data_IF_108448050691
#
_entry.id   IF_108448050691
#
_cell.length_a   1.000
_cell.length_b   1.000
_cell.length_c   1.000
_cell.angle_alpha   90.00
_cell.angle_beta   90.00
_cell.angle_gamma   90.00
#
_symmetry.space_group_name_H-M   'P 1'
#
loop_
_entity.id
_entity.type
_entity.pdbx_description
1 polymer ?
#
# COMPACT_ATOMS: atom_id res chain seq x y z
N UNK A 1 -11.14 -6.65 -10.32
CA UNK A 1 -9.98 -7.03 -11.01
C UNK A 1 -8.51 -7.21 -10.54
N UNK A 2 -8.61 -5.90 -9.94
CA UNK A 2 -6.96 -5.50 -9.23
C UNK A 2 -6.65 -6.41 -8.03
N UNK A 3 -7.61 -6.83 -7.51
CA UNK A 3 -7.85 -7.25 -6.12
C UNK A 3 -8.03 -8.77 -6.31
N UNK A 4 -7.88 -9.43 -7.37
CA UNK A 4 -7.57 -10.75 -7.91
C UNK A 4 -6.38 -11.06 -8.26
N UNK A 5 -5.85 -10.25 -9.38
CA UNK A 5 -4.20 -10.41 -9.81
C UNK A 5 -3.56 -10.43 -8.34
N UNK A 6 -3.42 -8.97 -7.67
CA UNK A 6 -2.77 -8.93 -6.03
C UNK A 6 -3.14 -10.11 -5.44
N UNK A 7 -4.20 -11.15 -5.37
CA UNK A 7 -3.94 -12.01 -4.65
C UNK A 7 -3.23 -13.78 -5.63
N UNK A 8 -3.20 -13.02 -6.88
CA UNK A 8 -2.71 -14.11 -7.16
C UNK A 8 -1.13 -14.21 -7.30
N UNK A 9 -1.01 -12.69 -7.17
CA UNK A 9 0.67 -12.67 -7.40
C UNK A 9 0.90 -12.94 -6.28
N UNK A 10 0.53 -12.71 -4.54
CA UNK A 10 0.93 -13.25 -3.66
C UNK A 10 0.71 -14.70 -3.48
N UNK A 11 -0.06 -15.48 -4.14
CA UNK A 11 0.06 -17.28 -4.11
C UNK A 11 1.23 -17.05 -5.08
N UNK A 12 1.86 -16.79 -6.07
CA UNK A 12 2.98 -16.87 -6.67
C UNK A 12 4.18 -16.43 -6.45
N UNK A 13 3.96 -15.66 -5.50
CA UNK A 13 5.55 -14.90 -4.32
C UNK A 13 5.23 -16.29 -3.43
N UNK A 14 4.35 -16.96 -2.83
CA UNK A 14 4.39 -17.02 -1.49
C UNK A 14 4.85 -19.10 -2.13
N UNK A 15 4.57 -19.64 -3.04
CA UNK A 15 4.80 -20.47 -3.72
C UNK A 15 5.75 -20.69 -4.56
N UNK A 16 6.91 -19.51 -5.06
CA UNK A 16 8.55 -19.35 -5.12
C UNK A 16 9.23 -19.33 -4.10
N UNK A 17 8.99 -18.87 -2.93
CA UNK A 17 9.76 -18.86 -1.81
C UNK A 17 9.23 -20.69 -1.10
N UNK A 18 8.01 -20.76 -1.57
CA UNK A 18 8.52 -22.65 -0.75
C UNK A 18 9.03 -23.70 -1.92
N UNK A 19 9.16 -22.95 -3.09
CA UNK A 19 9.72 -23.57 -4.40
C UNK A 19 11.13 -23.41 -3.93
N UNK A 20 11.40 -22.17 -3.16
CA UNK A 20 13.14 -21.80 -3.12
C UNK A 20 13.39 -22.46 -2.08
N UNK A 21 12.51 -22.70 -1.03
CA UNK A 21 12.91 -23.36 0.12
C UNK A 21 12.96 -24.82 0.53
N UNK A 22 12.39 -25.57 -0.48
CA UNK A 22 12.06 -27.01 -1.30
C UNK A 22 14.03 -26.96 -1.72
N UNK A 23 13.84 -26.54 -2.97
CA UNK A 23 14.60 -26.42 -3.79
C UNK A 23 16.19 -26.25 -2.91
N UNK A 24 16.31 -25.52 -2.26
CA UNK A 24 17.73 -25.10 -1.45
C UNK A 24 17.43 -26.07 -0.44
N UNK A 25 16.58 -26.38 0.34
CA UNK A 25 16.65 -27.44 1.26
C UNK A 25 17.39 -28.91 0.50
N UNK A 26 17.00 -28.97 -0.55
CA UNK A 26 16.92 -30.68 -1.37
C UNK A 26 18.53 -30.62 -1.75
N UNK A 27 19.17 -29.35 -1.76
CA UNK A 27 20.78 -29.37 -2.11
C UNK A 27 21.66 -29.66 -1.42
N UNK A 28 21.48 -29.56 -0.02
CA UNK A 28 22.36 -29.59 0.88
C UNK A 28 21.72 -30.51 2.18
N UNK A 29 21.18 -31.82 1.85
CA UNK A 29 21.25 -32.25 3.25
C UNK A 29 22.47 -33.16 3.54
N UNK A 30 23.09 -32.18 3.71
CA UNK A 30 24.25 -33.12 4.22
C UNK A 30 24.31 -33.64 5.85
N UNK A 31 24.95 -34.59 6.26
CA UNK A 31 24.63 -34.80 7.82
C UNK A 31 24.85 -33.81 9.29
N UNK A 32 25.01 -32.77 8.82
CA UNK A 32 25.63 -31.55 9.48
C UNK A 32 24.32 -30.03 9.50
N UNK A 33 23.00 -30.64 8.76
CA UNK A 33 21.93 -29.65 8.85
C UNK A 33 21.22 -29.50 9.80
N UNK A 34 21.92 -27.99 10.34
CA UNK A 34 21.36 -27.89 11.59
C UNK A 34 19.78 -26.72 11.46
N UNK A 35 18.63 -27.42 11.77
CA UNK A 35 17.54 -26.59 11.78
C UNK A 35 17.14 -25.66 12.02
N UNK A 36 18.11 -25.42 13.72
CA UNK A 36 18.09 -23.79 14.10
C UNK A 36 18.68 -23.11 13.12
N UNK A 37 19.64 -23.24 12.69
CA UNK A 37 20.10 -22.26 11.53
C UNK A 37 19.64 -22.34 10.58
N UNK A 38 18.92 -23.04 10.06
CA UNK A 38 17.85 -22.95 8.56
C UNK A 38 16.62 -21.76 8.87
N UNK A 39 15.97 -22.04 10.18
CA UNK A 39 15.01 -21.32 10.99
C UNK A 39 15.21 -19.98 11.24
N UNK A 40 16.51 -19.56 11.78
CA UNK A 40 17.25 -18.27 11.89
C UNK A 40 17.36 -17.46 10.89
N UNK A 41 17.43 -18.47 10.17
CA UNK A 41 17.52 -17.61 8.07
C UNK A 41 16.67 -17.01 7.33
N UNK A 42 15.77 -17.83 8.04
CA UNK A 42 13.78 -17.82 7.01
C UNK A 42 13.66 -16.80 7.96
N UNK A 43 13.49 -16.65 9.26
CA UNK A 43 12.50 -15.95 10.07
C UNK A 43 13.50 -14.19 9.82
N UNK A 44 15.08 -14.69 9.71
CA UNK A 44 15.53 -13.36 9.27
C UNK A 44 15.24 -13.12 7.49
N UNK A 45 15.38 -13.85 6.89
CA UNK A 45 14.67 -13.33 5.50
C UNK A 45 13.20 -12.78 5.69
N UNK A 46 12.34 -13.01 6.41
CA UNK A 46 11.01 -12.55 6.37
C UNK A 46 10.39 -11.09 6.81
N UNK A 47 11.76 -11.10 8.13
CA UNK A 47 11.92 -9.97 8.77
C UNK A 47 12.26 -8.47 8.02
N UNK A 48 13.36 -8.87 7.30
CA UNK A 48 14.41 -8.46 6.26
C UNK A 48 12.96 -7.82 5.43
N UNK A 49 12.11 -8.93 4.71
CA UNK A 49 11.03 -8.37 3.34
C UNK A 49 10.44 -7.34 4.62
N UNK A 50 9.48 -7.41 5.23
CA UNK A 50 8.75 -6.78 6.53
C UNK A 50 9.16 -5.28 6.47
N UNK A 51 10.99 -5.39 6.48
CA UNK A 51 11.70 -4.20 6.71
C UNK A 51 11.93 -3.02 5.31
N UNK A 52 12.18 -3.43 4.47
CA UNK A 52 12.19 -3.39 2.92
C UNK A 52 11.11 -2.60 2.52
N UNK A 53 9.77 -3.59 2.45
CA UNK A 53 8.21 -3.08 2.45
C UNK A 53 7.51 -2.25 3.29
N UNK A 54 8.05 -1.69 4.81
CA UNK A 54 7.50 -0.46 4.74
C UNK A 54 8.59 0.61 4.47
N UNK A 55 10.01 0.44 4.68
CA UNK A 55 10.49 1.33 4.33
C UNK A 55 10.67 1.92 2.63
N UNK A 56 9.91 1.41 2.01
CA UNK A 56 9.61 1.72 0.82
C UNK A 56 7.84 2.68 0.94
N UNK A 57 7.49 2.28 1.36
CA UNK A 57 6.08 2.59 1.66
C UNK A 57 5.57 3.78 2.44
N UNK A 58 6.81 3.86 3.11
CA UNK A 58 7.26 4.68 4.39
C UNK A 58 7.73 6.22 3.33
N UNK A 59 8.19 5.83 2.61
CA UNK A 59 8.83 6.82 1.68
C UNK A 59 8.05 7.53 1.05
N UNK A 60 7.02 6.62 0.35
CA UNK A 60 5.80 6.70 -0.34
C UNK A 60 5.22 7.86 -0.10
N UNK A 61 4.53 7.45 1.22
CA UNK A 61 3.51 8.21 1.94
C UNK A 61 5.04 9.95 2.37
N UNK A 62 5.90 9.90 2.52
CA UNK A 62 6.06 10.66 2.91
C UNK A 62 6.08 11.98 1.62
N UNK A 63 6.83 11.75 0.69
CA UNK A 63 6.37 12.45 -0.29
C UNK A 63 5.47 12.77 -0.76
N UNK A 64 4.23 11.82 -0.74
CA UNK A 64 2.61 12.28 -0.84
C UNK A 64 2.22 13.47 0.18
N UNK A 65 3.07 13.66 1.34
CA UNK A 65 2.65 14.52 2.46
C UNK A 65 3.34 15.71 2.05
N UNK A 66 4.70 15.68 1.62
CA UNK A 66 5.11 16.93 0.95
C UNK A 66 5.20 17.19 -0.01
N UNK A 67 4.73 16.60 -0.97
CA UNK A 67 4.04 17.26 -2.70
C UNK A 67 2.97 17.75 -2.36
N UNK A 68 2.33 18.77 -2.29
CA UNK A 68 0.82 19.21 -2.12
C UNK A 68 0.48 19.08 -3.65
N UNK A 69 0.46 19.15 -5.00
CA UNK A 69 0.32 19.05 -5.75
C UNK A 69 -0.07 17.69 -6.83
N UNK A 70 0.17 16.66 -6.30
CA UNK A 70 0.36 15.22 -7.41
C UNK A 70 -0.77 15.13 -7.39
N UNK A 71 -1.65 15.44 -6.60
CA UNK A 71 -2.90 14.61 -6.79
C UNK A 71 -4.22 14.96 -8.03
N UNK A 72 -4.86 14.46 -9.00
CA UNK A 72 -5.69 14.44 -9.93
C UNK A 72 -6.81 14.48 -8.70
N UNK A 73 -7.50 15.89 -9.33
CA UNK A 73 -8.79 15.74 -8.80
C UNK A 73 -9.90 16.21 -10.18
N UNK A 74 -11.17 15.68 -9.93
CA UNK A 74 -12.12 16.34 -10.68
C UNK A 74 -12.40 17.16 -11.28
N UNK A 75 -12.28 17.76 -12.22
CA UNK A 75 -12.57 19.17 -12.60
C UNK A 75 -14.26 19.93 -12.59
N UNK A 76 -13.99 21.19 -12.21
CA UNK A 76 -15.67 21.42 -12.11
C UNK A 76 -16.22 21.11 -13.45
N UNK A 77 -15.99 21.13 -14.36
CA UNK A 77 -16.92 20.17 -15.44
C UNK A 77 -16.79 19.25 -15.50
N UNK A 78 -16.58 18.26 -14.37
CA UNK A 78 -16.52 16.71 -14.48
C UNK A 78 -17.93 16.37 -13.33
N UNK A 79 -17.67 17.50 -12.30
CA UNK A 79 -18.25 17.46 -10.86
C UNK A 79 -19.72 17.71 -11.21
N UNK A 80 -19.95 19.66 -11.88
CA UNK A 80 -21.42 19.80 -12.44
C UNK A 80 -21.88 18.50 -13.28
N UNK A 81 -21.24 17.48 -13.83
CA UNK A 81 -21.97 16.50 -14.19
C UNK A 81 -22.97 15.35 -13.35
N UNK A 82 -22.80 15.77 -12.31
CA UNK A 82 -23.45 15.21 -11.32
C UNK A 82 -25.08 15.63 -10.88
N UNK A 83 -25.32 17.12 -11.42
CA UNK A 83 -26.38 17.51 -11.38
C UNK A 83 -27.24 18.12 -12.90
N UNK A 84 -26.74 16.86 -13.78
CA UNK A 84 -27.75 17.16 -14.92
C UNK A 84 -28.80 15.96 -14.54
N UNK A 85 -29.70 16.18 -14.79
CA UNK A 85 -30.56 14.99 -14.50
C UNK A 85 -30.95 14.74 -15.93
N UNK A 86 -31.51 13.27 -16.46
CA UNK A 86 -32.00 12.87 -17.73
C UNK A 86 -33.74 12.80 -17.29
N UNK A 87 -34.20 13.96 -17.69
CA UNK A 87 -35.54 13.30 -18.64
C UNK A 87 -36.22 12.28 -18.61
N UNK A 88 -37.58 11.76 -18.61
CA UNK A 88 -38.19 10.82 -19.27
C UNK A 88 -37.66 10.53 -20.80
N UNK A 89 -37.14 11.70 -21.43
CA UNK A 89 -37.25 11.50 -23.37
C UNK A 89 -35.75 11.44 -22.91
N UNK A 90 -34.62 10.85 -22.43
CA UNK A 90 -33.48 10.85 -22.15
C UNK A 90 -32.64 12.18 -22.57
N UNK A 91 -33.19 13.15 -22.67
CA UNK A 91 -32.48 15.08 -22.80
C UNK A 91 -31.63 15.07 -21.82
N UNK A 92 -30.75 15.76 -21.78
CA UNK A 92 -30.44 16.67 -20.76
C UNK A 92 -31.23 17.62 -20.26
N UNK A 93 -32.03 17.55 -18.80
CA UNK A 93 -32.35 18.92 -18.39
C UNK A 93 -31.33 20.05 -17.57
N UNK A 94 -31.37 21.44 -17.72
CA UNK A 94 -30.68 21.97 -17.27
C UNK A 94 -30.66 21.58 -15.47
N UNK A 95 -29.45 22.24 -15.06
CA UNK A 95 -29.11 21.55 -13.25
C UNK A 95 -30.41 22.76 -12.91
N UNK A 96 -30.85 22.31 -11.99
CA UNK A 96 -31.42 22.74 -10.68
C UNK A 96 -31.15 23.70 -9.68
N UNK A 97 -29.13 23.62 -9.74
CA UNK A 97 -28.69 24.54 -8.90
C UNK A 97 -28.27 25.83 -9.50
N UNK A 98 -28.30 26.55 -9.54
CA UNK A 98 -27.32 28.02 -9.70
C UNK A 98 -25.42 27.44 -10.30
N UNK A 99 -25.00 28.27 -11.15
CA UNK A 99 -24.06 27.96 -11.34
C UNK A 99 -22.81 27.76 -10.24
N UNK A 100 -23.16 28.99 -9.47
CA UNK A 100 -22.39 29.90 -8.43
C UNK A 100 -22.59 28.34 -7.23
N UNK A 101 -24.24 28.00 -7.35
CA UNK A 101 -23.82 26.96 -6.03
C UNK A 101 -23.43 25.76 -6.13
N UNK A 102 -23.47 25.20 -7.23
CA UNK A 102 -22.45 23.95 -7.67
C UNK A 102 -21.27 24.74 -7.72
N UNK A 103 -20.46 25.91 -7.70
CA UNK A 103 -19.12 26.15 -7.65
C UNK A 103 -18.99 26.25 -6.02
N UNK A 104 -19.88 26.40 -5.52
CA UNK A 104 -19.40 26.54 -4.04
C UNK A 104 -19.66 25.25 -3.43
N UNK A 105 -20.30 24.39 -3.67
CA UNK A 105 -20.17 22.77 -3.72
C UNK A 105 -18.90 22.02 -4.09
N UNK A 106 -18.45 22.53 -5.15
CA UNK A 106 -17.13 21.74 -5.71
C UNK A 106 -15.98 22.35 -4.86
N UNK A 107 -16.25 23.50 -4.29
CA UNK A 107 -14.84 23.98 -3.78
C UNK A 107 -14.84 23.36 -2.06
N UNK A 108 -15.98 23.05 -1.49
CA UNK A 108 -16.07 22.54 0.06
C UNK A 108 -15.88 20.79 -0.35
N UNK A 109 -16.11 20.31 -1.47
CA UNK A 109 -15.77 18.89 -2.08
C UNK A 109 -14.61 18.77 -2.00
N UNK A 110 -13.45 19.43 -3.04
CA UNK A 110 -11.94 19.74 -2.53
C UNK A 110 -11.48 19.54 -1.34
N UNK A 111 -11.95 20.78 -0.53
CA UNK A 111 -11.61 20.66 0.94
C UNK A 111 -11.77 19.67 1.88
N UNK A 112 -12.95 18.93 1.33
CA UNK A 112 -13.20 17.50 1.82
C UNK A 112 -12.43 16.67 1.67
N UNK A 113 -12.36 16.30 0.45
CA UNK A 113 -11.15 15.04 -0.15
C UNK A 113 -9.73 15.33 0.05
N UNK A 114 -9.52 16.66 0.40
CA UNK A 114 -8.26 16.89 0.60
C UNK A 114 -8.14 16.62 2.42
N UNK A 115 -8.38 17.30 3.19
CA UNK A 115 -8.71 16.56 4.00
C UNK A 115 -9.01 15.19 4.87
N UNK A 116 -10.02 14.72 3.74
CA UNK A 116 -9.71 12.89 4.33
C UNK A 116 -8.49 12.54 3.46
N UNK A 117 -8.10 13.12 2.69
CA UNK A 117 -6.61 12.09 1.68
C UNK A 117 -5.52 12.38 2.73
N UNK A 118 -5.26 13.94 3.51
CA UNK A 118 -3.97 14.21 4.40
C UNK A 118 -3.98 12.68 5.79
N UNK A 119 -5.68 13.19 6.12
CA UNK A 119 -5.62 11.56 7.52
C UNK A 119 -5.20 10.62 6.71
N UNK A 120 -6.01 10.20 5.65
CA UNK A 120 -5.66 8.59 5.17
C UNK A 120 -3.99 8.59 5.29
N UNK A 121 -3.43 9.56 4.35
CA UNK A 121 -1.89 9.43 4.10
C UNK A 121 -1.09 9.65 5.70
N UNK A 122 -1.30 10.30 6.49
CA UNK A 122 -0.48 10.27 8.01
C UNK A 122 -0.94 8.97 8.63
N UNK A 123 -2.05 8.51 8.46
CA UNK A 123 -2.21 6.97 8.97
C UNK A 123 -1.51 5.72 8.43
N UNK A 124 -1.62 5.66 7.06
CA UNK A 124 -1.23 4.94 6.23
C UNK A 124 0.59 5.27 6.60
N UNK A 125 1.05 6.40 6.83
CA UNK A 125 2.61 6.65 6.94
C UNK A 125 2.82 5.70 8.67
N UNK A 126 2.02 5.95 9.34
CA UNK A 126 2.23 5.34 10.89
C UNK A 126 2.17 4.22 10.55
N UNK A 127 1.05 3.03 9.68
CA UNK A 127 1.29 1.70 9.20
C UNK A 127 2.56 1.43 8.96
N UNK A 128 3.08 1.94 7.61
CA UNK A 128 4.12 1.40 6.91
C UNK A 128 5.56 1.85 7.93
N UNK A 129 5.42 3.05 8.72
CA UNK A 129 6.44 3.34 9.29
C UNK A 129 6.77 2.06 10.55
N UNK A 130 5.55 1.75 11.31
CA UNK A 130 5.32 0.46 12.13
C UNK A 130 5.91 -0.47 11.48
N UNK A 131 5.76 -1.00 10.28
CA UNK A 131 5.91 -2.34 10.05
C UNK A 131 7.45 -2.45 9.48
N UNK A 132 7.83 -1.18 9.57
CA UNK A 132 9.58 -0.78 9.13
C UNK A 132 10.14 -0.90 10.52
N UNK A 133 9.49 -0.66 11.62
CA UNK A 133 10.07 -0.70 12.72
C UNK A 133 10.36 -2.00 13.51
N UNK A 134 9.28 -2.99 12.91
CA UNK A 134 9.29 -4.20 13.59
C UNK A 134 9.94 -5.16 13.08
N UNK A 135 9.71 -5.34 11.47
CA UNK A 135 10.94 -5.88 10.79
C UNK A 135 12.29 -5.45 10.72
N UNK A 136 12.71 -4.28 10.58
CA UNK A 136 13.98 -3.70 11.70
C UNK A 136 14.47 -4.22 12.26
N UNK A 137 13.62 -4.12 13.95
CA UNK A 137 14.17 -4.96 15.13
C UNK A 137 14.23 -6.04 14.88
N UNK A 138 13.28 -6.75 14.72
CA UNK A 138 13.19 -8.32 14.59
C UNK A 138 14.47 -8.77 13.54
N UNK A 139 14.33 -8.40 12.87
CA UNK A 139 15.79 -8.89 11.46
C UNK A 139 17.29 -9.15 11.99
N UNK A 140 17.33 -7.49 13.09
CA UNK A 140 18.85 -7.26 13.77
C UNK A 140 18.54 -8.16 14.95
N UNK A 141 17.72 -8.19 15.81
CA UNK A 141 18.13 -9.39 16.75
C UNK A 141 18.52 -10.62 16.03
N UNK A 142 17.47 -11.26 14.88
CA UNK A 142 17.97 -12.53 14.31
C UNK A 142 19.20 -12.74 14.13
N UNK A 143 19.57 -11.96 13.49
CA UNK A 143 21.14 -11.38 12.73
C UNK A 143 21.85 -11.65 13.98
N UNK A 144 22.14 -10.82 14.98
CA UNK A 144 22.90 -11.27 16.05
C UNK A 144 22.95 -12.26 16.59
N UNK A 145 21.85 -12.71 16.39
CA UNK A 145 21.78 -14.43 17.18
C UNK A 145 22.50 -15.56 16.46
N UNK A 146 22.89 -15.28 14.98
CA UNK A 146 23.10 -15.81 13.83
C UNK A 146 24.38 -16.03 13.53
N UNK A 147 24.79 -14.79 14.09
CA UNK A 147 26.74 -14.35 14.49
C UNK A 147 27.22 -15.21 15.52
N UNK A 148 26.32 -15.38 16.57
CA UNK A 148 26.77 -16.16 18.21
C UNK A 148 26.93 -17.42 17.77
N UNK A 149 26.19 -18.12 16.97
CA UNK A 149 25.85 -19.23 16.89
C UNK A 149 27.10 -19.54 15.61
#
# INVERSE_FOLDING_TARGET
MVTIVSVLFLFIVLAGIVLVVLLGGGVVVTKNFNLKSLYLYLVCLVTLVIFITGTIFTIHRTVDLVVKDAYYYQTLEDFQQRYFVYGPEGKREESQLSQEEITQRYETYLEQENTRRQAQNIRNLAYSFSAMLVGGIFWFYHWQKIKED
#
